data_IF_072119831770
#
_entry.id   IF_072119831770
#
_cell.length_a   1.000
_cell.length_b   1.000
_cell.length_c   1.000
_cell.angle_alpha   90.00
_cell.angle_beta   90.00
_cell.angle_gamma   90.00
#
_symmetry.space_group_name_H-M   'P 1'
#
loop_
_entity.id
_entity.type
_entity.pdbx_description
1 polymer ?
#
# COMPACT_ATOMS: atom_id res chain seq x y z
N UNK A 1 13.95 -3.40 11.22
CA UNK A 1 13.61 -2.34 11.44
C UNK A 1 12.71 -1.99 12.24
N UNK A 2 12.97 -1.50 13.76
CA UNK A 2 11.63 -1.51 15.14
C UNK A 2 11.03 -0.12 14.58
N UNK A 3 9.29 -0.02 14.47
CA UNK A 3 8.91 1.23 14.35
C UNK A 3 8.57 2.39 15.16
N UNK A 4 9.93 2.46 15.49
CA UNK A 4 10.66 3.69 16.57
C UNK A 4 10.24 3.18 17.80
N UNK A 5 9.16 1.87 18.28
CA UNK A 5 8.79 1.52 19.59
C UNK A 5 10.28 1.66 20.98
N UNK A 6 10.88 1.14 20.30
CA UNK A 6 12.74 0.94 20.75
C UNK A 6 13.30 1.95 20.94
N UNK A 7 13.43 3.14 20.16
CA UNK A 7 13.72 4.48 20.29
C UNK A 7 13.02 4.97 21.18
N UNK A 8 11.54 4.90 20.78
CA UNK A 8 10.39 5.59 22.35
C UNK A 8 10.49 5.57 23.47
N UNK A 9 10.86 3.99 23.81
CA UNK A 9 10.68 3.42 24.89
C UNK A 9 12.32 3.50 25.52
N UNK A 10 13.77 3.49 24.60
CA UNK A 10 14.52 4.06 25.53
C UNK A 10 14.80 5.57 25.72
N UNK A 11 14.46 6.17 24.99
CA UNK A 11 14.34 8.11 25.46
C UNK A 11 13.39 8.34 26.28
N UNK A 12 12.31 6.97 27.01
CA UNK A 12 12.06 7.31 28.04
C UNK A 12 12.30 7.12 29.29
N UNK A 13 13.71 6.16 29.19
CA UNK A 13 14.32 5.95 30.38
C UNK A 13 15.82 6.32 30.37
N UNK A 14 16.21 6.71 29.37
CA UNK A 14 17.39 7.13 29.36
C UNK A 14 17.61 8.59 28.86
N UNK A 15 18.28 9.87 29.54
CA UNK A 15 18.70 11.76 28.94
C UNK A 15 18.99 11.00 27.76
N UNK A 16 20.62 10.81 27.81
CA UNK A 16 21.37 10.69 27.17
C UNK A 16 20.69 9.99 25.98
N UNK A 17 19.91 9.30 25.52
CA UNK A 17 19.25 8.27 24.83
C UNK A 17 18.36 9.38 23.87
N UNK A 18 17.46 9.93 24.80
CA UNK A 18 16.79 11.05 24.38
C UNK A 18 17.26 12.26 23.18
N UNK A 19 18.15 13.20 23.97
CA UNK A 19 19.36 13.86 23.65
C UNK A 19 19.75 13.45 22.29
N UNK A 20 20.44 12.03 22.42
CA UNK A 20 20.76 11.82 20.62
C UNK A 20 19.57 11.60 19.94
N UNK A 21 18.98 10.93 20.35
CA UNK A 21 17.76 10.58 19.23
C UNK A 21 16.92 11.17 18.44
N UNK A 22 16.86 12.70 19.42
CA UNK A 22 16.42 14.00 19.32
C UNK A 22 16.24 14.13 17.48
N UNK A 23 17.39 14.02 16.99
CA UNK A 23 17.34 15.26 15.37
C UNK A 23 16.60 14.10 14.71
N UNK A 24 16.17 12.61 14.75
CA UNK A 24 16.15 11.19 14.36
C UNK A 24 14.85 11.16 14.48
N UNK A 25 14.18 11.42 15.80
CA UNK A 25 12.69 12.06 15.82
C UNK A 25 11.92 12.36 14.45
N UNK A 26 11.20 10.91 14.35
CA UNK A 26 10.25 11.51 13.21
C UNK A 26 10.68 11.53 11.56
N UNK A 27 11.84 11.12 11.61
CA UNK A 27 12.32 10.95 10.14
C UNK A 27 11.89 9.67 9.36
N UNK A 28 11.37 8.28 9.94
CA UNK A 28 10.48 7.68 9.78
C UNK A 28 9.12 7.52 10.65
N UNK A 29 8.15 7.99 9.77
CA UNK A 29 6.65 7.72 10.66
C UNK A 29 5.70 6.31 9.91
N UNK A 30 5.50 5.35 10.44
CA UNK A 30 4.21 4.32 10.64
C UNK A 30 3.10 4.40 11.23
N UNK A 31 2.42 4.81 10.44
CA UNK A 31 1.05 4.74 11.28
C UNK A 31 -0.12 4.23 10.96
N UNK A 32 -0.88 3.12 11.71
CA UNK A 32 -1.86 2.43 11.32
C UNK A 32 -3.05 2.44 11.90
N UNK A 33 -4.25 2.98 11.71
CA UNK A 33 -5.15 3.27 12.24
C UNK A 33 -5.64 4.43 12.90
N UNK A 34 -6.54 4.97 12.43
CA UNK A 34 -7.17 6.22 12.53
C UNK A 34 -7.61 6.92 13.93
N UNK A 35 -7.30 6.38 15.01
CA UNK A 35 -6.62 7.28 16.00
C UNK A 35 -5.35 7.70 16.41
N UNK A 36 -4.53 7.00 15.64
CA UNK A 36 -2.98 7.07 15.32
C UNK A 36 -2.84 8.69 14.97
N UNK A 37 -3.57 8.53 13.45
CA UNK A 37 -3.22 9.53 12.52
C UNK A 37 -3.96 11.09 12.72
N UNK A 38 -4.98 10.61 14.14
CA UNK A 38 -5.67 11.51 14.47
C UNK A 38 -4.87 12.29 15.17
N UNK A 39 -3.94 11.43 16.29
CA UNK A 39 -3.30 11.73 17.66
C UNK A 39 -2.21 12.51 17.14
N UNK A 40 -1.51 11.89 16.20
CA UNK A 40 -0.29 12.95 15.47
C UNK A 40 -0.17 13.87 14.41
N UNK A 41 -1.41 14.06 13.96
CA UNK A 41 -2.07 15.53 13.80
C UNK A 41 -2.21 16.74 14.54
N UNK A 42 -2.61 16.45 15.82
CA UNK A 42 -2.62 17.42 16.88
C UNK A 42 -1.24 17.66 17.65
N UNK A 43 -0.41 16.37 17.94
CA UNK A 43 0.84 16.63 17.98
C UNK A 43 1.76 17.73 17.17
N UNK A 44 1.68 17.24 15.84
CA UNK A 44 2.35 18.28 14.78
C UNK A 44 1.72 19.65 14.77
N UNK A 45 0.56 20.10 15.34
CA UNK A 45 -0.01 21.53 15.57
C UNK A 45 0.58 22.34 16.29
N UNK A 46 0.90 21.61 17.24
CA UNK A 46 1.47 21.88 18.96
C UNK A 46 2.78 21.91 18.78
N UNK A 47 4.02 20.92 17.79
CA UNK A 47 4.68 21.40 17.85
C UNK A 47 5.77 22.71 17.40
N UNK A 48 7.01 23.18 18.32
CA UNK A 48 7.78 24.07 18.08
C UNK A 48 8.89 23.83 17.20
N UNK A 49 8.73 24.15 16.16
CA UNK A 49 10.11 23.66 14.98
C UNK A 49 9.25 22.62 13.94
N UNK A 50 9.90 22.60 13.15
CA UNK A 50 9.22 21.43 11.72
C UNK A 50 10.41 20.70 11.68
N UNK A 51 10.21 19.51 12.13
CA UNK A 51 11.49 18.28 12.15
C UNK A 51 10.97 17.33 10.55
N UNK A 52 11.90 17.46 10.04
CA UNK A 52 11.98 16.45 8.65
C UNK A 52 11.22 15.26 8.87
N UNK A 53 10.25 14.92 7.81
CA UNK A 53 9.89 13.34 8.15
C UNK A 53 10.24 13.14 6.15
N UNK A 54 10.99 11.59 6.56
CA UNK A 54 11.68 11.21 5.39
C UNK A 54 11.15 10.38 4.82
N UNK A 55 10.37 9.04 5.83
CA UNK A 55 9.76 8.24 4.74
C UNK A 55 8.37 7.80 6.19
N UNK A 56 7.26 8.11 5.26
CA UNK A 56 5.64 7.78 5.58
C UNK A 56 4.83 6.97 5.14
N UNK A 57 4.22 6.34 6.26
CA UNK A 57 3.51 4.87 6.11
C UNK A 57 2.59 5.36 6.38
N UNK A 58 1.07 5.75 5.82
CA UNK A 58 -0.05 5.74 6.96
C UNK A 58 -1.13 4.53 6.01
N UNK A 59 -1.55 3.79 7.01
CA UNK A 59 -2.81 3.22 6.66
C UNK A 59 -4.05 3.74 7.66
N UNK A 60 -5.05 3.42 7.09
CA UNK A 60 -6.32 3.93 7.35
C UNK A 60 -7.10 2.62 8.32
N UNK A 61 -6.53 1.30 8.24
CA UNK A 61 -7.43 0.48 8.48
C UNK A 61 -7.41 0.31 10.06
N UNK A 62 -9.11 0.05 10.69
CA UNK A 62 -9.37 0.38 11.52
C UNK A 62 -8.70 -1.02 12.23
N UNK A 63 -8.42 -0.28 13.28
CA UNK A 63 -8.12 -1.75 14.94
C UNK A 63 -9.00 -1.99 15.12
N UNK A 64 -10.04 -3.13 15.14
CA UNK A 64 -9.91 -3.97 15.58
C UNK A 64 -10.30 -5.17 14.75
N UNK A 65 -10.73 -6.68 14.96
CA UNK A 65 -10.88 -7.59 13.84
C UNK A 65 -11.90 -7.71 12.64
N UNK A 66 -11.65 -7.88 11.74
CA UNK A 66 -12.65 -8.08 10.53
C UNK A 66 -13.84 -8.61 10.84
N UNK A 67 -14.23 -9.22 12.15
CA UNK A 67 -15.86 -9.59 12.36
C UNK A 67 -16.64 -8.26 13.16
N UNK A 68 -15.95 -6.76 12.98
CA UNK A 68 -16.98 -5.83 12.66
C UNK A 68 -17.06 -5.34 11.79
N UNK A 69 -18.02 -5.82 10.94
CA UNK A 69 -18.58 -4.51 10.02
C UNK A 69 -18.11 -2.26 10.92
N UNK A 70 -17.64 -1.99 10.56
CA UNK A 70 -17.46 -0.71 11.13
C UNK A 70 -19.00 -0.13 10.86
N UNK A 71 -19.50 0.04 12.26
CA UNK A 71 -20.57 0.64 12.75
C UNK A 71 -21.11 1.63 11.30
N UNK A 72 -22.01 2.07 10.85
CA UNK A 72 -22.55 3.33 10.20
C UNK A 72 -21.94 4.73 10.89
N UNK A 73 -22.53 4.76 12.06
CA UNK A 73 -21.63 6.00 12.93
C UNK A 73 -19.91 6.26 13.10
N UNK A 74 -19.39 5.33 12.63
CA UNK A 74 -17.96 5.27 12.33
C UNK A 74 -17.33 5.84 10.90
N UNK A 75 -18.81 5.85 9.81
CA UNK A 75 -18.39 6.37 8.82
C UNK A 75 -18.45 7.71 8.83
N UNK A 76 -19.43 8.25 9.38
CA UNK A 76 -19.34 10.31 9.46
C UNK A 76 -17.90 10.38 10.23
N UNK A 77 -17.76 9.68 11.30
CA UNK A 77 -16.14 10.37 12.16
C UNK A 77 -15.16 9.86 11.07
N UNK A 78 -15.33 8.99 9.69
CA UNK A 78 -13.83 9.05 8.94
C UNK A 78 -13.97 10.07 8.30
N UNK A 79 -14.78 10.78 7.89
CA UNK A 79 -14.58 12.19 6.41
C UNK A 79 -14.41 13.48 7.66
N UNK A 80 -15.17 13.30 8.86
CA UNK A 80 -14.82 14.62 9.23
C UNK A 80 -13.88 14.74 9.95
N UNK A 81 -13.45 14.05 10.15
CA UNK A 81 -12.00 13.77 11.17
C UNK A 81 -10.62 13.58 10.19
N UNK A 82 -10.67 12.76 9.64
CA UNK A 82 -9.64 11.93 9.16
C UNK A 82 -8.82 12.56 8.26
N UNK A 83 -9.90 13.31 7.33
CA UNK A 83 -9.31 13.75 6.39
C UNK A 83 -8.24 15.12 6.15
N UNK A 84 -8.65 16.28 8.00
CA UNK A 84 -8.07 17.35 8.34
C UNK A 84 -6.89 17.01 8.85
N UNK A 85 -6.97 15.57 9.35
CA UNK A 85 -5.69 14.75 10.24
C UNK A 85 -4.76 14.79 8.98
N UNK A 86 -5.10 14.06 7.90
CA UNK A 86 -4.14 13.85 6.48
C UNK A 86 -3.56 15.17 5.48
N UNK A 87 -4.72 15.98 5.90
CA UNK A 87 -4.19 17.56 5.30
C UNK A 87 -2.72 17.74 6.19
N UNK A 88 -2.75 18.04 7.97
CA UNK A 88 -2.04 18.64 8.60
C UNK A 88 -0.62 17.74 8.35
N UNK A 89 -0.75 16.31 8.26
CA UNK A 89 0.55 15.48 8.31
C UNK A 89 1.07 15.62 6.85
N UNK A 90 0.04 15.59 5.70
CA UNK A 90 0.67 15.79 4.40
C UNK A 90 1.17 17.04 4.30
N UNK A 91 0.65 18.09 4.96
CA UNK A 91 1.05 19.36 4.53
C UNK A 91 2.52 19.47 5.37
N UNK A 92 2.33 18.95 6.64
CA UNK A 92 3.80 18.78 7.49
C UNK A 92 4.86 18.53 6.66
N UNK A 93 4.99 17.22 6.26
CA UNK A 93 5.57 16.26 5.66
C UNK A 93 6.08 16.99 4.05
N UNK A 94 5.33 17.42 3.17
CA UNK A 94 5.43 17.59 1.95
C UNK A 94 6.57 17.77 1.37
N UNK A 95 7.19 18.46 2.22
CA UNK A 95 8.74 19.81 1.85
C UNK A 95 9.98 18.44 1.90
N UNK A 96 9.63 17.52 2.63
CA UNK A 96 11.05 16.76 2.89
C UNK A 96 10.67 15.25 2.65
N UNK A 97 9.50 14.46 2.24
CA UNK A 97 9.49 13.76 2.16
C UNK A 97 9.66 12.95 0.97
N UNK A 98 10.51 11.68 1.12
CA UNK A 98 11.27 10.80 0.17
C UNK A 98 10.39 9.92 -0.43
N UNK A 99 9.73 8.88 0.59
CA UNK A 99 8.81 7.99 0.55
C UNK A 99 7.59 8.26 1.21
N UNK A 100 6.51 7.66 0.12
CA UNK A 100 5.08 7.57 1.03
C UNK A 100 4.20 6.68 0.58
N UNK A 101 4.07 5.82 1.69
CA UNK A 101 2.86 4.51 1.11
C UNK A 101 1.43 4.81 1.71
N UNK A 102 0.53 4.65 1.08
CA UNK A 102 -0.80 5.48 1.74
C UNK A 102 -1.48 3.61 1.29
N UNK A 103 -2.16 3.01 2.16
CA UNK A 103 -3.06 2.05 2.35
C UNK A 103 -3.97 2.15 3.21
N UNK A 104 -5.12 2.52 2.13
CA UNK A 104 -6.83 2.39 2.14
C UNK A 104 -7.02 1.17 2.06
N UNK A 105 -8.05 0.82 3.57
CA UNK A 105 -8.85 -0.69 3.53
C UNK A 105 -10.55 -0.10 2.99
N UNK A 106 -10.60 0.93 3.21
CA UNK A 106 -11.77 1.87 2.97
C UNK A 106 -12.45 1.43 1.84
N UNK A 107 -14.19 1.57 1.86
CA UNK A 107 -14.66 1.23 0.71
C UNK A 107 -14.48 2.46 -0.65
N UNK A 108 -14.91 1.81 -1.81
CA UNK A 108 -14.41 2.24 -3.07
C UNK A 108 -14.37 3.55 -2.94
N UNK A 109 -15.33 4.31 -2.65
CA UNK A 109 -15.72 5.88 -2.78
C UNK A 109 -14.36 6.69 -1.58
N UNK A 110 -14.25 6.09 -0.44
CA UNK A 110 -13.43 6.55 0.46
C UNK A 110 -11.78 6.45 -0.09
N UNK A 111 -11.67 5.55 -0.30
CA UNK A 111 -10.83 4.97 -0.95
C UNK A 111 -10.23 5.93 -2.06
N UNK A 112 -10.65 6.34 -2.78
CA UNK A 112 -10.98 7.95 -4.34
C UNK A 112 -10.42 8.97 -3.77
N UNK A 113 -11.45 8.84 -2.58
CA UNK A 113 -11.31 10.64 -1.79
C UNK A 113 -9.55 10.80 -1.60
N UNK A 114 -9.21 9.79 -0.42
CA UNK A 114 -7.92 9.91 0.47
C UNK A 114 -7.13 10.01 -0.39
N UNK A 115 -6.47 8.82 -1.73
CA UNK A 115 -5.38 9.14 -2.52
C UNK A 115 -6.01 10.45 -3.83
N UNK A 116 -6.89 11.19 -3.87
CA UNK A 116 -6.90 12.20 -4.67
C UNK A 116 -6.50 13.27 -3.93
N UNK A 117 -6.84 13.84 -2.72
CA UNK A 117 -6.36 14.13 -1.53
C UNK A 117 -5.01 14.08 -1.32
N UNK A 118 -4.36 12.85 -0.96
CA UNK A 118 -3.03 12.52 -0.96
C UNK A 118 -2.32 13.12 -2.35
N UNK A 119 -3.01 12.92 -3.30
CA UNK A 119 -2.14 13.65 -4.56
C UNK A 119 -2.09 15.33 -5.33
N UNK A 120 -2.95 15.58 -4.58
CA UNK A 120 -3.14 17.21 -4.25
C UNK A 120 -2.16 17.57 -3.55
N UNK A 121 -0.83 17.32 -2.77
CA UNK A 121 0.06 18.17 -1.99
C UNK A 121 1.41 17.84 -2.89
N UNK A 122 2.17 18.76 -2.96
CA UNK A 122 3.13 19.02 -4.16
C UNK A 122 4.20 18.51 -3.21
N UNK A 123 5.37 17.20 -3.73
CA UNK A 123 5.55 16.74 -3.24
C UNK A 123 7.31 17.06 -3.87
N UNK A 124 8.36 17.68 -3.52
CA UNK A 124 9.50 18.60 -4.30
C UNK A 124 10.64 17.44 -4.47
N UNK A 125 10.64 16.65 -3.17
CA UNK A 125 11.49 15.63 -2.80
C UNK A 125 11.33 13.78 -3.36
N UNK A 126 9.71 13.57 -2.93
CA UNK A 126 9.25 12.45 -3.32
C UNK A 126 9.64 11.51 -4.49
N UNK A 127 11.00 10.54 -4.40
CA UNK A 127 11.17 9.19 -4.76
C UNK A 127 10.28 8.47 -5.06
N UNK A 128 9.33 8.15 -4.37
CA UNK A 128 8.82 6.88 -4.34
C UNK A 128 7.60 6.91 -3.69
N UNK A 129 6.38 6.43 -4.33
CA UNK A 129 4.88 6.41 -4.26
C UNK A 129 4.45 4.97 -4.13
N UNK A 130 3.99 4.98 -3.06
CA UNK A 130 3.00 3.36 -3.08
C UNK A 130 1.39 3.82 -2.52
N UNK A 131 0.02 3.12 -3.41
CA UNK A 131 -0.73 3.58 -3.31
C UNK A 131 -1.36 2.37 -3.22
N UNK A 132 -1.92 1.75 -2.26
CA UNK A 132 -2.94 0.46 -2.41
C UNK A 132 -4.31 1.06 -1.72
N UNK A 133 -5.63 1.00 -2.56
CA UNK A 133 -6.91 1.75 -2.38
C UNK A 133 -7.46 0.66 -2.95
N UNK A 134 -8.82 0.63 -2.27
CA UNK A 134 -9.95 0.07 -2.83
C UNK A 134 -10.52 0.81 -4.15
N UNK A 135 -10.24 1.48 -5.02
CA UNK A 135 -10.23 2.60 -6.20
C UNK A 135 -9.99 2.44 -7.51
N UNK A 136 -11.04 2.23 -8.21
CA UNK A 136 -10.31 2.12 -9.86
C UNK A 136 -9.31 3.28 -10.33
N UNK A 137 -9.03 3.17 -11.57
CA UNK A 137 -7.72 4.23 -11.96
C UNK A 137 -8.83 5.19 -12.72
N UNK A 138 -10.51 4.93 -13.25
CA UNK A 138 -11.18 5.56 -13.47
C UNK A 138 -11.47 6.55 -12.39
N UNK A 139 -11.81 5.63 -11.18
CA UNK A 139 -12.04 6.58 -10.22
C UNK A 139 -10.97 7.79 -9.50
N UNK A 140 -9.58 7.56 -9.86
CA UNK A 140 -9.02 8.88 -9.88
C UNK A 140 -8.68 9.53 -10.72
N UNK A 141 -8.58 8.90 -12.14
CA UNK A 141 -8.50 10.03 -13.46
C UNK A 141 -9.76 10.75 -13.23
N UNK A 142 -10.75 10.65 -13.20
CA UNK A 142 -12.15 11.77 -13.71
C UNK A 142 -11.73 13.12 -12.60
N UNK A 143 -11.61 14.30 -12.62
CA UNK A 143 -11.78 15.15 -11.79
C UNK A 143 -13.35 15.20 -11.56
N UNK A 144 -13.60 15.30 -10.51
CA UNK A 144 -14.72 15.81 -9.69
C UNK A 144 -14.80 17.46 -9.86
N UNK A 145 -15.70 18.19 -10.11
CA UNK A 145 -15.77 20.07 -9.64
C UNK A 145 -15.37 20.32 -8.17
N UNK A 146 -14.03 20.83 -8.60
CA UNK A 146 -13.32 21.54 -7.03
C UNK A 146 -12.25 21.13 -6.84
N UNK A 147 -11.70 19.74 -7.68
CA UNK A 147 -10.63 18.79 -7.31
C UNK A 147 -9.40 19.79 -8.13
N UNK A 148 -7.88 19.96 -7.37
CA UNK A 148 -7.12 20.21 -7.69
C UNK A 148 -6.50 19.28 -8.99
N UNK A 149 -6.03 19.67 -9.75
CA UNK A 149 -4.95 18.83 -10.56
C UNK A 149 -3.88 18.23 -9.94
N UNK A 150 -3.43 16.88 -9.79
CA UNK A 150 -2.25 16.30 -8.67
C UNK A 150 -1.26 17.29 -9.26
N UNK A 151 -0.54 17.61 -8.12
CA UNK A 151 0.39 18.58 -8.01
C UNK A 151 1.50 17.86 -8.59
N UNK A 152 2.15 18.57 -9.11
CA UNK A 152 3.43 18.17 -10.39
C UNK A 152 4.54 17.16 -9.19
N UNK A 153 5.31 16.01 -9.26
CA UNK A 153 5.78 15.69 -8.26
C UNK A 153 7.16 15.10 -9.22
N UNK A 154 8.07 16.50 -9.46
CA UNK A 154 9.47 16.36 -10.40
C UNK A 154 10.13 15.16 -10.00
N UNK A 155 9.96 14.77 -8.95
CA UNK A 155 11.61 13.49 -8.79
C UNK A 155 11.23 11.79 -8.49
N UNK A 156 9.85 12.00 -8.72
CA UNK A 156 9.25 10.52 -8.67
C UNK A 156 9.59 9.67 -9.18
N UNK A 157 10.77 8.72 -8.98
CA UNK A 157 11.08 7.85 -9.57
C UNK A 157 10.02 6.03 -10.12
N UNK A 158 9.65 6.33 -8.64
CA UNK A 158 9.26 4.93 -8.36
C UNK A 158 7.73 5.02 -8.35
N UNK A 159 6.83 4.57 -8.76
CA UNK A 159 5.20 4.32 -8.69
C UNK A 159 4.83 2.98 -8.56
N UNK A 160 4.38 2.50 -7.19
CA UNK A 160 3.61 1.21 -6.79
C UNK A 160 1.92 1.39 -6.68
N UNK A 161 1.39 0.85 -7.86
CA UNK A 161 -0.31 1.27 -7.75
C UNK A 161 -1.18 -0.13 -7.50
N UNK A 162 -1.52 -0.41 -6.46
CA UNK A 162 -2.12 -2.00 -6.14
C UNK A 162 -3.66 -1.29 -6.31
N UNK A 163 -4.23 -1.43 -7.29
CA UNK A 163 -5.90 -0.57 -7.49
C UNK A 163 -6.56 -2.00 -8.11
N UNK A 164 -8.21 -1.82 -8.05
CA UNK A 164 -9.16 -2.73 -8.87
C UNK A 164 -8.82 -2.10 -10.39
N UNK A 165 -8.29 -2.94 -11.46
CA UNK A 165 -7.98 -2.41 -12.79
C UNK A 165 -9.33 -2.78 -13.89
N UNK A 166 -10.64 -3.71 -13.17
CA UNK A 166 -11.73 -4.32 -13.92
C UNK A 166 -10.92 -4.72 -15.11
N UNK A 167 -10.38 -5.62 -15.58
CA UNK A 167 -9.63 -6.26 -16.51
C UNK A 167 -9.51 -5.36 -17.70
N UNK A 168 -8.44 -4.03 -17.81
CA UNK A 168 -8.35 -3.11 -18.51
C UNK A 168 -9.06 -2.95 -19.75
N UNK A 169 -10.22 -2.48 -19.57
CA UNK A 169 -11.14 -2.36 -20.66
C UNK A 169 -10.90 -0.81 -21.31
N UNK A 170 -11.09 -0.41 -22.24
CA UNK A 170 -10.59 0.85 -23.07
C UNK A 170 -10.55 2.26 -22.26
N UNK A 171 -11.78 2.30 -21.45
CA UNK A 171 -11.52 3.23 -20.25
C UNK A 171 -10.71 3.75 -19.37
N UNK A 172 -10.73 2.04 -18.66
CA UNK A 172 -9.65 1.98 -17.60
C UNK A 172 -8.24 1.83 -18.04
N UNK A 173 -7.90 1.36 -19.11
CA UNK A 173 -6.86 1.41 -20.03
C UNK A 173 -6.22 2.96 -20.06
N UNK A 174 -7.10 3.85 -20.54
CA UNK A 174 -6.78 4.94 -20.95
C UNK A 174 -6.82 6.12 -19.33
N UNK A 175 -7.32 5.41 -18.58
CA UNK A 175 -7.45 6.27 -17.10
C UNK A 175 -6.46 5.60 -16.29
N UNK A 176 -5.81 4.14 -16.85
CA UNK A 176 -4.51 4.43 -15.80
C UNK A 176 -3.56 5.13 -16.35
N UNK A 177 -3.15 5.22 -18.04
CA UNK A 177 -2.28 6.25 -18.48
C UNK A 177 -2.39 7.06 -17.80
N UNK A 178 -3.72 7.98 -17.93
CA UNK A 178 -3.91 9.51 -17.25
C UNK A 178 -3.34 9.34 -16.43
N UNK A 179 -3.58 8.54 -15.37
CA UNK A 179 -3.32 8.42 -13.59
C UNK A 179 -1.66 8.77 -13.66
N UNK A 180 -0.80 7.41 -14.39
CA UNK A 180 0.44 7.27 -13.88
C UNK A 180 1.01 8.49 -14.83
N UNK A 181 0.99 9.28 -16.20
CA UNK A 181 1.65 10.33 -16.45
C UNK A 181 1.16 11.19 -15.82
N UNK A 182 -0.44 11.51 -15.29
CA UNK A 182 -0.69 12.86 -14.28
C UNK A 182 0.17 13.29 -12.99
N UNK A 183 0.77 11.74 -12.54
CA UNK A 183 1.39 11.56 -11.25
C UNK A 183 3.02 12.52 -11.66
N UNK A 184 3.50 11.69 -12.22
CA UNK A 184 4.97 12.34 -12.94
C UNK A 184 5.65 11.68 -14.24
N UNK A 185 6.13 12.24 -15.43
CA UNK A 185 6.90 11.72 -16.52
C UNK A 185 7.74 11.13 -15.91
N UNK A 186 8.57 11.23 -15.03
CA UNK A 186 9.66 10.72 -14.68
C UNK A 186 9.84 9.63 -14.29
N UNK A 187 8.72 8.99 -14.36
CA UNK A 187 8.80 7.11 -13.38
C UNK A 187 9.18 6.30 -14.20
N UNK A 188 10.67 5.78 -13.52
CA UNK A 188 11.81 4.74 -14.16
C UNK A 188 11.23 3.70 -13.91
N UNK A 189 10.57 3.39 -12.51
CA UNK A 189 10.01 2.07 -12.23
C UNK A 189 8.32 1.94 -12.09
N UNK A 190 8.05 1.56 -12.25
CA UNK A 190 6.70 1.23 -12.27
C UNK A 190 5.78 -0.20 -11.95
N UNK A 191 5.35 -0.02 -11.07
CA UNK A 191 4.52 -1.87 -10.15
C UNK A 191 3.12 -1.50 -10.18
N UNK A 192 2.82 -2.73 -10.83
CA UNK A 192 0.89 -2.55 -10.89
C UNK A 192 1.12 -3.68 -10.02
N UNK A 193 -0.06 -3.51 -9.20
CA UNK A 193 -0.77 -4.57 -8.23
C UNK A 193 -1.98 -4.47 -8.63
N UNK A 194 -2.88 -5.86 -9.66
CA UNK A 194 -4.46 -5.88 -9.22
C UNK A 194 -4.71 -6.74 -7.90
N UNK A 195 -5.72 -5.45 -7.55
CA UNK A 195 -6.78 -6.21 -6.31
C UNK A 195 -8.33 -6.64 -6.68
N UNK A 196 -8.43 -6.49 -8.17
CA UNK A 196 -9.68 -6.78 -8.93
C UNK A 196 -9.72 -8.58 -8.84
N UNK A 197 -10.25 -9.40 -8.66
CA UNK A 197 -10.65 -10.79 -9.13
C UNK A 197 -10.98 -10.97 -10.61
N UNK A 198 -10.91 -10.24 -11.32
CA UNK A 198 -11.11 -10.24 -12.93
C UNK A 198 -9.90 -10.16 -13.60
N UNK A 199 -9.03 -11.45 -13.78
CA UNK A 199 -8.33 -11.84 -14.90
C UNK A 199 -9.31 -11.06 -16.16
N UNK A 200 -9.00 -10.51 -16.71
CA UNK A 200 -9.61 -10.37 -18.36
C UNK A 200 -7.82 -10.50 -19.33
N UNK A 201 -8.29 -11.78 -20.27
CA UNK A 201 -7.74 -11.99 -21.24
C UNK A 201 -6.52 -10.36 -21.62
N UNK A 202 -7.38 -9.52 -21.52
CA UNK A 202 -7.17 -7.99 -22.33
C UNK A 202 -5.98 -7.45 -21.19
N UNK A 203 -5.61 -8.01 -20.47
CA UNK A 203 -4.62 -7.23 -19.29
C UNK A 203 -3.09 -8.22 -19.98
N UNK A 204 -3.42 -9.53 -20.01
CA UNK A 204 -1.86 -9.83 -20.62
C UNK A 204 -2.01 -9.63 -22.58
N UNK A 205 -2.82 -9.43 -23.03
CA UNK A 205 -2.86 -8.73 -23.91
C UNK A 205 -2.31 -7.08 -24.37
N UNK A 206 -2.13 -6.33 -23.39
CA UNK A 206 -2.01 -4.99 -23.15
C UNK A 206 -0.43 -4.52 -22.39
N UNK A 207 0.11 -5.87 -21.86
CA UNK A 207 0.89 -6.16 -20.87
C UNK A 207 2.32 -6.93 -22.30
N UNK A 208 1.43 -7.98 -22.82
CA UNK A 208 2.73 -8.29 -24.05
C UNK A 208 3.15 -7.42 -24.73
N UNK A 209 2.23 -6.62 -24.95
CA UNK A 209 2.02 -5.81 -26.41
C UNK A 209 3.07 -4.66 -25.83
N UNK A 210 2.70 -3.92 -24.62
CA UNK A 210 3.42 -2.85 -24.13
C UNK A 210 4.73 -3.18 -23.95
N UNK A 211 5.25 -4.59 -23.33
CA UNK A 211 6.06 -4.77 -22.96
C UNK A 211 7.28 -5.35 -24.52
N UNK A 212 6.97 -5.80 -25.19
CA UNK A 212 7.28 -6.15 -26.51
C UNK A 212 7.50 -4.77 -27.42
N UNK A 213 6.75 -3.77 -27.23
CA UNK A 213 6.91 -2.78 -28.16
C UNK A 213 8.24 -1.55 -27.34
N UNK A 214 8.61 -2.14 -25.83
CA UNK A 214 9.96 -1.61 -25.30
C UNK A 214 11.10 -2.35 -25.60
N UNK A 215 10.73 -3.56 -26.64
CA UNK A 215 12.03 -4.69 -26.24
C UNK A 215 12.19 -5.40 -24.89
N UNK A 216 11.37 -5.74 -24.25
CA UNK A 216 11.48 -5.98 -22.59
C UNK A 216 11.29 -7.33 -23.03
N UNK A 217 10.56 -7.89 -23.86
CA UNK A 217 9.55 -9.24 -24.24
C UNK A 217 9.96 -9.62 -26.04
N UNK A 218 10.05 -10.36 -26.30
CA UNK A 218 9.87 -10.68 -27.90
C UNK A 218 8.93 -10.76 -28.63
N UNK A 219 7.84 -10.53 -29.25
CA UNK A 219 6.63 -9.69 -29.95
C UNK A 219 6.27 -11.58 -30.50
N UNK A 220 7.21 -12.44 -30.00
CA UNK A 220 6.26 -13.73 -30.27
C UNK A 220 7.22 -14.61 -29.26
N UNK A 221 6.32 -15.81 -28.65
CA UNK A 221 6.70 -16.85 -28.05
C UNK A 221 6.20 -18.01 -27.69
N UNK A 222 6.57 -19.44 -27.64
CA UNK A 222 5.79 -20.24 -27.45
C UNK A 222 5.44 -20.17 -25.68
N UNK A 223 4.52 -20.77 -25.58
CA UNK A 223 3.63 -21.13 -24.55
C UNK A 223 3.76 -22.60 -24.15
N UNK A 224 4.12 -23.09 -23.15
CA UNK A 224 3.96 -24.67 -22.84
C UNK A 224 2.61 -25.01 -22.81
N UNK A 225 2.85 -26.28 -23.29
CA UNK A 225 1.23 -27.00 -23.25
C UNK A 225 0.44 -26.78 -21.81
N UNK A 226 -0.59 -26.74 -21.82
CA UNK A 226 -1.57 -27.35 -20.59
C UNK A 226 -1.40 -28.44 -20.77
N UNK A 227 -1.77 -29.01 -19.65
CA UNK A 227 -1.61 -30.97 -19.60
C UNK A 227 -2.44 -31.44 -20.16
N UNK A 228 -3.49 -30.71 -21.20
CA UNK A 228 -4.35 -31.58 -21.93
C UNK A 228 -4.34 -31.22 -23.26
N UNK A 229 -3.67 -29.97 -23.80
CA UNK A 229 -3.33 -29.22 -25.18
C UNK A 229 -2.25 -29.63 -25.82
N UNK A 230 -2.49 -28.86 -27.23
CA UNK A 230 -1.72 -29.04 -27.94
C UNK A 230 -0.35 -26.98 -27.83
N UNK A 231 1.17 -27.25 -27.96
CA UNK A 231 1.63 -25.86 -28.03
C UNK A 231 1.25 -25.05 -28.61
N UNK A 232 1.23 -23.31 -27.70
CA UNK A 232 0.39 -22.87 -28.89
C UNK A 232 1.77 -21.90 -28.33
N UNK A 233 1.01 -20.67 -29.49
CA UNK A 233 1.64 -19.30 -29.09
C UNK A 233 1.58 -18.35 -28.61
N UNK A 234 2.26 -17.08 -28.01
CA UNK A 234 1.65 -15.93 -27.92
C UNK A 234 1.95 -15.23 -28.72
N UNK A 235 1.15 -14.26 -28.91
CA UNK A 235 1.68 -12.62 -30.40
C UNK A 235 1.45 -11.80 -29.90
N UNK A 236 2.24 -10.74 -29.52
CA UNK A 236 1.76 -9.13 -29.32
C UNK A 236 1.22 -8.69 -30.45
N UNK A 237 0.55 -8.52 -29.61
CA UNK A 237 -0.43 -7.39 -30.60
C UNK A 237 -0.06 -5.69 -31.07
N UNK A 238 -0.04 -4.63 -31.96
CA UNK A 238 0.86 -3.41 -31.97
C UNK A 238 0.17 -2.82 -31.24
N UNK A 239 0.83 -2.11 -30.22
CA UNK A 239 0.06 -1.05 -29.27
C UNK A 239 -0.62 -0.24 -29.93
N UNK A 240 -2.20 -0.17 -29.94
CA UNK A 240 -3.08 1.06 -30.80
C UNK A 240 -3.31 1.94 -29.37
N UNK A 241 -3.10 2.08 -28.55
CA UNK A 241 -3.73 2.74 -27.28
C UNK A 241 -2.33 3.57 -26.68
N UNK A 242 -2.86 4.93 -25.99
CA UNK A 242 -2.42 5.63 -25.22
C UNK A 242 -1.07 4.73 -24.21
N UNK A 243 0.04 4.95 -24.56
CA UNK A 243 1.38 3.83 -23.89
C UNK A 243 0.73 4.08 -22.56
N UNK A 244 0.34 2.93 -21.56
CA UNK A 244 0.98 2.59 -20.62
C UNK A 244 1.77 2.81 -19.74
N UNK A 245 3.07 2.22 -20.02
CA UNK A 245 4.37 2.50 -19.82
C UNK A 245 5.06 3.71 -20.11
N UNK A 246 5.57 4.67 -19.47
CA UNK A 246 6.42 5.56 -19.58
C UNK A 246 7.35 5.37 -20.66
N UNK A 247 7.83 6.33 -21.22
CA UNK A 247 9.09 6.55 -22.61
C UNK A 247 10.58 5.73 -21.48
N UNK A 248 10.47 6.81 -19.92
CA UNK A 248 11.72 6.48 -19.81
C UNK A 248 12.18 5.23 -18.83
N UNK A 249 10.78 4.24 -18.81
CA UNK A 249 10.78 2.73 -17.93
C UNK A 249 11.89 1.92 -17.85
N UNK A 250 12.73 1.62 -16.67
CA UNK A 250 14.16 0.84 -16.57
C UNK A 250 13.38 -0.23 -16.19
N UNK A 251 12.13 -0.63 -15.31
CA UNK A 251 11.81 -1.47 -14.68
C UNK A 251 10.18 -1.21 -14.79
N UNK A 252 9.55 -2.65 -14.71
CA UNK A 252 8.02 -2.56 -14.69
C UNK A 252 8.03 -4.29 -13.64
N UNK A 253 7.26 -4.04 -12.73
CA UNK A 253 6.57 -5.25 -12.04
C UNK A 253 5.31 -5.08 -12.18
N UNK A 254 4.50 -6.47 -12.58
CA UNK A 254 3.26 -6.43 -12.49
C UNK A 254 2.68 -7.85 -11.51
N UNK A 255 2.07 -7.11 -10.57
CA UNK A 255 1.45 -8.92 -9.89
C UNK A 255 -0.05 -8.99 -9.71
N UNK A 256 -0.36 -9.92 -10.44
CA UNK A 256 -1.86 -10.52 -10.48
C UNK A 256 -2.89 -10.32 -9.50
N UNK A 257 -4.02 -10.28 -9.57
CA UNK A 257 -4.66 -10.26 -7.68
C UNK A 257 -4.43 -11.96 -7.71
N UNK A 258 -4.61 -12.09 -6.34
CA UNK A 258 -4.82 -13.80 -6.41
C UNK A 258 -5.58 -13.98 -6.97
N UNK A 259 -5.33 -15.60 -7.70
CA UNK A 259 -7.11 -16.41 -7.85
C UNK A 259 -6.94 -16.64 -6.61
N UNK A 260 -8.29 -16.12 -6.66
CA UNK A 260 -9.77 -16.69 -5.18
C UNK A 260 -9.53 -17.81 -4.72
N UNK A 261 -9.74 -18.23 -3.37
CA UNK A 261 -10.22 -19.68 -3.26
C UNK A 261 -11.96 -19.38 -3.37
N UNK A 262 -12.75 -17.84 -3.86
CA UNK A 262 -13.97 -18.29 -4.02
C UNK A 262 -14.43 -18.61 -5.69
N UNK A 263 -13.48 -19.18 -6.74
CA UNK A 263 -14.18 -19.95 -7.85
C UNK A 263 -13.15 -20.99 -7.81
N UNK A 264 -14.47 -21.86 -8.11
CA UNK A 264 -13.60 -23.54 -8.53
C UNK A 264 -12.94 -23.20 -9.60
N UNK A 265 -11.64 -24.35 -9.72
CA UNK A 265 -10.97 -24.17 -11.34
C UNK A 265 -11.74 -24.14 -12.99
N UNK A 266 -13.05 -24.88 -12.35
CA UNK A 266 -13.99 -24.81 -13.47
C UNK A 266 -14.16 -23.29 -14.39
N UNK A 267 -14.51 -22.71 -13.23
CA UNK A 267 -14.46 -20.91 -13.21
C UNK A 267 -13.49 -19.99 -13.80
N UNK A 268 -12.36 -20.69 -13.41
CA UNK A 268 -11.29 -20.11 -14.08
C UNK A 268 -10.89 -20.49 -15.56
N UNK A 269 -10.89 -21.78 -15.48
CA UNK A 269 -10.83 -22.29 -17.09
C UNK A 269 -12.02 -21.66 -17.64
N UNK A 270 -13.07 -21.77 -17.68
CA UNK A 270 -14.05 -20.83 -18.53
C UNK A 270 -13.98 -19.39 -18.61
N UNK A 271 -13.21 -18.99 -17.95
CA UNK A 271 -12.68 -17.13 -17.75
C UNK A 271 -10.86 -16.63 -18.68
N UNK A 272 -10.32 -18.05 -18.66
CA UNK A 272 -9.30 -18.27 -19.32
C UNK A 272 -7.75 -17.51 -18.70
N UNK A 273 -8.30 -17.43 -16.89
CA UNK A 273 -7.57 -17.07 -15.84
C UNK A 273 -5.91 -18.14 -16.15
N UNK A 274 -6.43 -19.45 -16.41
CA UNK A 274 -5.50 -19.86 -16.38
C UNK A 274 -4.37 -19.64 -17.98
N UNK A 275 -5.10 -19.32 -19.18
CA UNK A 275 -3.99 -18.49 -19.58
C UNK A 275 -3.48 -18.05 -19.20
N UNK A 276 -4.10 -16.57 -18.80
CA UNK A 276 -3.46 -15.12 -18.36
C UNK A 276 -2.14 -15.72 -17.26
N UNK A 277 -2.40 -16.44 -16.53
CA UNK A 277 -1.09 -16.59 -15.49
C UNK A 277 0.12 -17.00 -16.03
N UNK A 278 -0.46 -18.53 -17.24
CA UNK A 278 0.50 -18.96 -18.60
C UNK A 278 1.53 -18.07 -19.05
N UNK A 279 0.61 -17.12 -19.51
CA UNK A 279 1.28 -16.00 -20.54
C UNK A 279 2.60 -14.70 -19.48
N UNK A 280 1.56 -14.49 -18.17
CA UNK A 280 2.11 -13.99 -17.55
C UNK A 280 3.55 -14.33 -16.87
N UNK A 281 3.76 -16.11 -16.47
CA UNK A 281 4.98 -16.55 -16.46
C UNK A 281 5.55 -16.85 -17.12
N UNK A 282 5.06 -17.43 -18.28
CA UNK A 282 5.57 -17.40 -19.79
C UNK A 282 7.19 -16.01 -20.12
N UNK A 283 5.85 -14.85 -19.92
CA UNK A 283 6.30 -13.01 -19.90
C UNK A 283 7.91 -13.20 -18.88
N UNK A 284 7.56 -13.79 -17.76
CA UNK A 284 8.53 -13.43 -16.60
C UNK A 284 9.97 -14.44 -17.07
N UNK A 285 9.67 -15.31 -17.88
CA UNK A 285 11.14 -16.53 -18.36
C UNK A 285 11.57 -16.21 -19.28
N UNK A 286 10.52 -15.45 -20.40
CA UNK A 286 11.41 -14.52 -21.61
C UNK A 286 11.83 -13.34 -21.60
N UNK A 287 11.13 -12.81 -20.44
CA UNK A 287 11.96 -11.41 -20.66
C UNK A 287 13.01 -10.76 -20.14
N UNK A 288 13.22 -9.46 -20.32
CA UNK A 288 14.72 -8.98 -19.57
C UNK A 288 14.57 -8.75 -17.95
N UNK A 289 15.32 -9.92 -16.83
CA UNK A 289 15.29 -9.62 -15.90
C UNK A 289 15.87 -8.95 -15.08
N UNK A 290 16.95 -8.10 -15.64
CA UNK A 290 16.63 -6.47 -15.04
C UNK A 290 15.68 -5.46 -15.87
N UNK A 291 15.19 -5.44 -16.19
CA UNK A 291 13.71 -4.48 -16.64
C UNK A 291 12.15 -5.38 -16.28
N UNK A 292 11.91 -6.33 -15.52
CA UNK A 292 10.52 -6.79 -15.31
C UNK A 292 10.67 -7.93 -14.31
N UNK A 293 9.48 -7.74 -13.81
CA UNK A 293 9.40 -8.92 -12.60
C UNK A 293 7.98 -9.60 -12.74
N UNK A 294 7.82 -10.50 -12.78
CA UNK A 294 6.13 -11.03 -12.45
C UNK A 294 6.32 -11.67 -10.59
N UNK A 295 5.68 -10.53 -10.46
CA UNK A 295 5.20 -10.95 -8.83
C UNK A 295 4.19 -12.16 -8.61
N UNK A 296 4.38 -13.16 -8.34
CA UNK A 296 3.74 -14.48 -8.56
C UNK A 296 3.21 -14.37 -7.15
N UNK A 297 1.85 -14.54 -6.59
CA UNK A 297 0.98 -14.79 -5.32
C UNK A 297 -0.17 -15.92 -5.79
N UNK A 298 1.02 -17.23 -6.44
CA UNK A 298 0.10 -18.53 -5.52
C UNK A 298 0.14 -18.42 -4.23
N UNK A 299 -0.89 -18.57 -3.63
CA UNK A 299 -1.40 -18.61 -2.07
C UNK A 299 -0.34 -19.77 -1.74
N UNK A 300 0.61 -19.07 -1.17
CA UNK A 300 1.10 -19.79 0.04
C UNK A 300 0.21 -20.73 0.75
N UNK A 301 0.53 -21.84 0.84
CA UNK A 301 -0.44 -22.64 1.04
C UNK A 301 -1.13 -22.51 2.31
N UNK A 302 -2.32 -21.92 1.47
CA UNK A 302 -3.88 -21.45 2.35
C UNK A 302 -3.94 -22.41 3.01
N UNK A 303 -3.75 -23.64 3.45
CA UNK A 303 -4.39 -24.56 4.32
C UNK A 303 -4.26 -24.37 5.88
N UNK A 304 -4.32 -23.27 6.39
CA UNK A 304 -4.41 -23.51 7.83
C UNK A 304 -4.65 -22.06 8.42
N UNK A 305 -4.48 -21.11 7.71
CA UNK A 305 -4.54 -19.57 8.50
C UNK A 305 -5.94 -19.35 8.34
N UNK A 306 -6.42 -19.13 9.58
CA UNK A 306 -7.90 -18.70 9.88
C UNK A 306 -7.80 -16.86 10.04
N UNK A 307 -6.90 -16.78 8.94
CA UNK A 307 -6.27 -15.33 9.05
C UNK A 307 -7.67 -14.46 7.92
N UNK A 308 -7.68 -12.93 8.09
CA UNK A 308 -8.28 -12.32 7.30
C UNK A 308 -8.51 -12.95 6.07
N UNK A 309 -9.91 -12.55 5.67
CA UNK A 309 -10.26 -12.53 4.05
C UNK A 309 -9.38 -12.12 3.28
N UNK A 310 -9.44 -10.56 4.04
CA UNK A 310 -8.53 -9.30 3.06
C UNK A 310 -7.16 -9.59 2.96
N UNK A 311 -6.58 -10.56 3.52
CA UNK A 311 -4.99 -10.66 3.55
C UNK A 311 -4.87 -12.00 2.64
N UNK A 312 -5.72 -12.49 2.26
CA UNK A 312 -5.50 -13.59 1.54
C UNK A 312 -6.06 -12.61 0.05
N UNK A 313 -6.60 -11.74 0.20
CA UNK A 313 -7.31 -11.06 -1.33
C UNK A 313 -5.79 -10.48 -1.95
N UNK A 314 -4.47 -10.22 -1.55
CA UNK A 314 -3.81 -10.09 -2.57
C UNK A 314 -2.44 -9.17 -1.70
N UNK A 315 -1.98 -7.88 -1.91
CA UNK A 315 -1.25 -7.22 -1.00
C UNK A 315 -1.61 -6.23 -0.18
N UNK A 316 -1.52 -7.19 0.88
CA UNK A 316 -2.19 -6.70 2.17
C UNK A 316 -0.85 -5.87 3.31
N UNK A 317 -1.64 -5.40 4.16
CA UNK A 317 -0.78 -4.49 4.93
C UNK A 317 0.45 -5.17 5.49
N UNK A 318 0.52 -6.38 5.87
CA UNK A 318 1.48 -7.19 6.27
C UNK A 318 2.46 -6.57 5.18
N UNK A 319 2.15 -6.89 4.12
CA UNK A 319 3.49 -7.16 2.80
C UNK A 319 3.59 -6.18 2.85
N UNK A 320 2.75 -4.90 2.50
CA UNK A 320 3.27 -3.16 2.30
C UNK A 320 3.98 -2.84 3.45
N UNK A 321 3.46 -2.98 4.63
CA UNK A 321 4.40 -2.84 5.54
C UNK A 321 5.82 -3.12 5.48
N UNK A 322 5.85 -5.02 5.32
CA UNK A 322 7.45 -5.19 5.16
C UNK A 322 8.51 -4.49 4.12
N UNK A 323 7.50 -4.38 2.97
CA UNK A 323 8.57 -3.73 2.11
C UNK A 323 9.00 -2.55 1.99
N UNK A 324 8.04 -1.30 2.53
CA UNK A 324 8.62 -0.50 3.37
C UNK A 324 9.22 -0.29 4.11
N UNK A 325 9.30 -0.99 5.18
CA UNK A 325 10.45 -0.99 6.60
C UNK A 325 11.79 -1.65 5.49
N UNK A 326 11.94 -2.62 4.13
CA UNK A 326 12.62 -2.91 3.84
C UNK A 326 13.67 -1.69 2.98
N UNK A 327 12.68 -1.17 2.63
CA UNK A 327 13.46 0.06 1.56
C UNK A 327 14.05 0.99 2.44
N UNK A 328 13.50 1.58 3.69
CA UNK A 328 13.31 2.60 4.38
C UNK A 328 15.51 1.90 4.86
N UNK A 329 15.52 0.87 5.04
CA UNK A 329 16.61 0.06 5.41
C UNK A 329 17.74 -0.24 3.98
N UNK A 330 17.19 0.48 2.73
CA UNK A 330 18.22 0.28 2.00
C UNK A 330 17.96 -1.14 0.98
N UNK A 331 16.92 -1.36 1.22
CA UNK A 331 16.76 -2.79 0.50
C UNK A 331 15.71 -2.48 -0.71
N UNK A 332 15.40 -3.49 -1.15
CA UNK A 332 14.57 -3.56 -2.84
C UNK A 332 13.23 -3.46 -2.55
N UNK A 333 12.94 -4.29 -1.20
CA UNK A 333 11.47 -3.94 -0.81
C UNK A 333 10.32 -4.54 -1.66
N UNK A 334 9.95 -3.49 -2.31
CA UNK A 334 8.45 -4.27 -3.18
C UNK A 334 8.99 -3.96 -4.93
N UNK A 335 10.45 -4.19 -5.16
CA UNK A 335 10.82 -4.19 -6.13
C UNK A 335 11.68 -5.30 -6.81
N UNK A 336 12.33 -6.05 -5.89
CA UNK A 336 12.62 -7.46 -6.53
C UNK A 336 11.66 -8.76 -6.52
N UNK A 337 11.82 -9.43 -7.04
CA UNK A 337 11.50 -10.89 -7.98
C UNK A 337 11.53 -11.50 -6.16
N UNK A 338 10.81 -11.67 -5.36
CA UNK A 338 10.75 -12.89 -3.98
C UNK A 338 11.04 -13.93 -4.70
N UNK A 339 12.08 -14.76 -4.68
CA UNK A 339 12.45 -15.92 -4.60
C UNK A 339 11.05 -16.57 -3.41
N UNK A 340 10.60 -18.10 -4.35
CA UNK A 340 9.65 -18.98 -4.06
C UNK A 340 10.01 -19.33 -2.62
N UNK A 341 9.70 -18.82 -1.44
CA UNK A 341 10.14 -19.23 0.41
C UNK A 341 9.95 -20.78 -0.26
N UNK A 342 10.19 -22.12 0.15
CA UNK A 342 9.45 -22.96 0.68
C UNK A 342 8.60 -22.84 1.90
N UNK A 343 7.56 -23.55 1.65
CA UNK A 343 6.63 -23.43 2.77
C UNK A 343 6.94 -23.88 3.78
N UNK A 344 8.31 -24.99 3.97
CA UNK A 344 8.49 -24.90 5.51
C UNK A 344 9.16 -24.30 6.10
N UNK A 345 10.18 -23.04 5.20
CA UNK A 345 10.73 -21.91 5.88
C UNK A 345 9.85 -20.67 5.88
N UNK A 346 8.71 -20.73 6.40
CA UNK A 346 7.37 -19.70 5.69
C UNK A 346 6.87 -19.43 7.39
N UNK A 347 6.63 -21.09 8.08
CA UNK A 347 5.72 -21.17 9.20
C UNK A 347 7.16 -20.64 10.51
N UNK A 348 8.15 -20.44 9.46
CA UNK A 348 9.70 -19.96 11.27
C UNK A 348 9.37 -18.50 11.21
N UNK A 349 9.02 -17.83 10.11
CA UNK A 349 9.07 -15.93 9.67
C UNK A 349 7.74 -15.72 10.32
N UNK A 350 6.08 -17.09 10.18
CA UNK A 350 5.31 -16.14 10.48
C UNK A 350 4.91 -16.19 12.34
N UNK A 351 5.94 -16.72 12.69
CA UNK A 351 5.89 -16.73 14.24
C UNK A 351 6.48 -16.05 14.88
N UNK A 352 7.42 -15.59 14.19
CA UNK A 352 8.63 -14.16 14.44
C UNK A 352 7.43 -12.90 14.14
N UNK A 353 6.58 -12.95 13.56
CA UNK A 353 5.54 -11.50 13.50
C UNK A 353 4.41 -11.90 14.50
N UNK A 354 4.21 -13.05 15.12
CA UNK A 354 2.81 -13.04 15.84
C UNK A 354 3.73 -12.57 17.39
N UNK A 355 4.61 -12.83 17.44
CA UNK A 355 5.22 -12.29 18.68
C UNK A 355 6.07 -11.02 19.24
N UNK A 356 5.83 -10.02 18.18
CA UNK A 356 5.70 -9.12 18.39
C UNK A 356 4.97 -7.75 19.27
N UNK A 357 5.14 -8.07 20.48
CA UNK A 357 3.84 -7.33 21.21
C UNK A 357 3.43 -5.82 20.77
N UNK A 358 2.75 -5.74 19.78
CA UNK A 358 2.39 -4.00 19.38
C UNK A 358 1.36 -3.53 19.96
N UNK A 359 0.89 -4.41 21.08
CA UNK A 359 0.02 -3.66 22.36
C UNK A 359 0.39 -3.04 23.19
N UNK A 360 0.76 -1.46 23.03
CA UNK A 360 0.82 -0.45 23.91
C UNK A 360 0.16 -0.99 25.14
N UNK A 361 0.64 -1.47 26.16
CA UNK A 361 0.50 -1.51 27.59
C UNK A 361 0.25 -0.10 27.93
N UNK A 362 -0.86 0.62 27.78
CA UNK A 362 -1.27 1.78 28.69
C UNK A 362 -0.63 1.79 30.46
N UNK A 363 0.45 2.27 30.61
CA UNK A 363 0.74 2.67 31.87
C UNK A 363 -0.23 3.79 32.52
N UNK A 364 -1.18 3.21 33.35
CA UNK A 364 -2.33 4.30 33.72
C UNK A 364 -1.09 5.31 34.78
N UNK A 365 -1.13 6.45 34.35
CA UNK A 365 -0.78 7.68 35.13
C UNK A 365 -0.87 7.26 36.59
N UNK A 366 0.36 6.82 37.40
CA UNK A 366 -0.35 6.73 38.62
C UNK A 366 -0.74 8.04 39.67
N UNK A 367 -1.89 7.71 40.18
CA UNK A 367 -2.71 8.90 40.53
C UNK A 367 -1.54 9.72 41.53
N UNK A 368 -1.41 10.89 41.28
CA UNK A 368 -0.25 11.61 42.18
C UNK A 368 -1.10 11.43 43.84
N UNK A 369 -0.32 10.77 44.35
CA UNK A 369 -0.73 10.92 45.95
C UNK A 369 -0.69 12.48 46.27
N UNK A 370 -1.78 13.29 46.28
CA UNK A 370 -1.34 14.23 47.05
C UNK A 370 -2.22 14.38 48.56
N UNK A 371 -2.25 13.26 49.19
CA UNK A 371 -2.83 12.91 50.98
C UNK A 371 -1.72 14.53 51.62
N UNK A 372 -2.68 15.66 51.48
CA UNK A 372 -2.84 16.56 53.34
C UNK A 372 -3.41 17.63 52.63
N UNK A 373 -4.74 17.93 53.75
CA UNK A 373 -5.44 18.85 54.17
C UNK A 373 -6.81 18.66 53.23
N UNK A 374 -7.48 18.17 54.26
CA UNK A 374 -8.70 18.98 54.79
C UNK A 374 -9.36 17.83 55.45
N UNK A 375 -8.85 16.98 56.87
CA UNK A 375 -10.35 16.53 57.76
C UNK A 375 -10.23 18.01 58.69
N UNK A 376 -11.69 18.35 58.15
CA UNK A 376 -12.01 18.98 59.60
C UNK A 376 -13.62 20.12 58.94
N UNK A 377 -14.63 19.32 58.52
CA UNK A 377 -15.87 20.39 58.67
C UNK A 377 -17.18 19.07 58.83
N UNK A 378 -18.02 18.47 59.96
CA UNK A 378 -18.78 18.88 60.57
C UNK A 378 -19.96 18.48 59.45
N UNK A 379 -20.26 17.00 59.67
CA UNK A 379 -21.89 16.80 60.42
C UNK A 379 -23.04 17.74 59.91
N UNK A 380 -23.82 17.26 59.40
CA UNK A 380 -25.09 17.56 58.61
C UNK A 380 -25.65 17.83 57.61
N UNK A 381 -26.28 17.34 56.76
CA UNK A 381 -27.96 16.90 56.98
C UNK A 381 -28.34 15.84 56.63
N UNK A 382 -29.29 15.50 57.27
CA UNK A 382 -30.43 14.87 56.89
C UNK A 382 -31.39 15.83 56.65
N UNK A 383 -32.85 15.14 55.90
CA UNK A 383 -34.06 15.40 55.57
C UNK A 383 -34.20 16.63 55.66
N UNK A 384 -34.71 17.62 53.90
CA UNK A 384 -35.95 17.63 54.17
C UNK A 384 -36.13 17.65 52.37
#
# INVERSE_FOLDING_TARGET
MNDGTTGCALSLVSRYIREVSYPYQWQCISLAGFKRVLQLAREMRGASGRRPIYHLFLCDRYSPPPDCFPHPDDQTAYDLDLLPALSTILEYASQTLETLVFFSDTCFYNGAIGVRHLLSFPYPHLRELTVRACCTPRQLASPRPGDVLPSYTPRLERLHLALPYHGMSSDNLQATHNLVHSISPTISHLRLTMLDKWGSRRVVEVVHAELAAVGIVPRVFDLPPPDWDSPSTAIALPVTWDRLLPDGLRFFAIQPSPTSTFYCSCCMDLRGDVDVMRILERISVVANKDRFAYMDRRPIAVRRCHTDPMEVAGYGYVEARSDWVERVGDGHGCWKQKEIINPEDEDALVDGYRRSPSSIVFIPKSPSSRISKLRNAVKRLKVW
#
